data_IF_107314662577
#
_entry.id   IF_107314662577
#
_cell.length_a   1.000
_cell.length_b   1.000
_cell.length_c   1.000
_cell.angle_alpha   90.00
_cell.angle_beta   90.00
_cell.angle_gamma   90.00
#
_symmetry.space_group_name_H-M   'P 1'
#
loop_
_entity.id
_entity.type
_entity.pdbx_description
1 polymer ?
#
# COMPACT_ATOMS: atom_id res chain seq x y z
N UNK A 1 -17.91 -0.26 4.43
CA UNK A 1 -17.30 -0.31 5.78
C UNK A 1 -16.25 0.44 5.50
N UNK A 2 -15.68 1.47 6.06
CA UNK A 2 -14.19 2.14 6.28
C UNK A 2 -13.76 2.13 7.93
N UNK A 3 -13.07 1.31 7.51
CA UNK A 3 -11.58 1.48 8.59
C UNK A 3 -10.54 2.07 8.72
N UNK A 4 -11.25 3.28 10.03
CA UNK A 4 -10.02 4.67 9.55
C UNK A 4 -9.33 4.98 11.14
N UNK A 5 -8.10 4.75 10.73
CA UNK A 5 -7.53 4.37 12.06
C UNK A 5 -5.97 4.89 11.61
N UNK A 6 -5.55 6.08 13.19
CA UNK A 6 -4.71 7.13 12.83
C UNK A 6 -3.45 6.68 13.12
N UNK A 7 -3.03 5.53 13.32
CA UNK A 7 -1.83 4.97 13.16
C UNK A 7 -1.42 4.30 12.20
N UNK A 8 -2.72 3.62 10.89
CA UNK A 8 -2.50 2.74 9.87
C UNK A 8 -3.13 3.32 8.61
N UNK A 9 -2.82 2.90 7.22
CA UNK A 9 -3.42 3.21 6.20
C UNK A 9 -3.79 1.70 5.72
N UNK A 10 -5.26 1.84 5.63
CA UNK A 10 -5.73 0.99 5.24
C UNK A 10 -6.10 1.15 3.37
N UNK A 11 -6.06 -0.47 2.77
CA UNK A 11 -6.16 -0.11 1.34
C UNK A 11 -7.37 -1.20 1.07
N UNK A 12 -8.53 -1.10 1.68
CA UNK A 12 -9.78 -1.24 1.20
C UNK A 12 -9.89 -2.63 1.36
N UNK A 13 -11.12 -3.27 1.53
CA UNK A 13 -11.07 -4.97 1.69
C UNK A 13 -11.80 -5.25 0.01
N UNK A 14 -10.88 -6.31 -0.09
CA UNK A 14 -10.31 -6.86 -1.85
C UNK A 14 -11.51 -8.05 -1.29
N UNK A 15 -12.16 -8.61 -2.64
CA UNK A 15 -12.53 -10.24 -2.91
C UNK A 15 -12.96 -10.44 -1.38
N UNK A 16 -14.53 -10.36 -1.62
CA UNK A 16 -15.12 -11.07 -0.71
C UNK A 16 -15.42 -12.57 -1.10
N UNK A 17 -14.39 -13.31 -0.27
CA UNK A 17 -14.56 -14.92 -0.23
C UNK A 17 -15.87 -15.37 1.12
N UNK A 18 -16.23 -16.07 -0.13
CA UNK A 18 -17.95 -17.35 0.91
C UNK A 18 -17.88 -18.45 1.20
N UNK A 19 -17.51 -18.65 2.36
CA UNK A 19 -17.69 -20.31 2.46
C UNK A 19 -18.63 -20.95 3.02
N UNK A 20 -19.01 -21.94 3.24
CA UNK A 20 -19.70 -22.46 4.45
C UNK A 20 -19.50 -23.51 5.49
N UNK A 21 -19.04 -23.56 6.66
CA UNK A 21 -18.65 -24.60 7.70
C UNK A 21 -20.05 -25.07 8.53
N UNK A 22 -20.07 -25.90 9.15
CA UNK A 22 -20.48 -26.99 9.86
C UNK A 22 -19.66 -26.71 11.35
N UNK A 23 -20.85 -26.67 11.99
CA UNK A 23 -20.03 -26.54 13.85
C UNK A 23 -21.27 -27.42 14.12
N UNK A 24 -21.53 -28.30 14.88
CA UNK A 24 -21.77 -29.50 15.27
C UNK A 24 -22.82 -29.62 14.55
N UNK A 25 -24.60 -29.31 14.52
CA UNK A 25 -25.26 -29.60 13.39
C UNK A 25 -26.29 -28.53 12.83
N UNK A 26 -25.21 -27.40 12.79
CA UNK A 26 -25.54 -25.69 12.20
C UNK A 26 -24.60 -25.35 10.89
N UNK A 27 -24.99 -25.24 10.09
CA UNK A 27 -24.30 -24.66 8.79
C UNK A 27 -23.95 -22.79 9.22
N UNK A 28 -23.25 -22.60 9.18
CA UNK A 28 -22.59 -21.60 9.10
C UNK A 28 -22.00 -21.10 7.63
N UNK A 29 -22.62 -19.66 7.33
CA UNK A 29 -22.20 -18.85 6.03
C UNK A 29 -21.10 -17.72 6.80
N UNK A 30 -19.73 -18.22 6.11
CA UNK A 30 -18.51 -17.58 6.66
C UNK A 30 -17.89 -16.20 5.55
N UNK A 31 -17.66 -15.29 5.89
CA UNK A 31 -17.68 -13.97 4.29
C UNK A 31 -16.11 -13.67 5.44
N UNK A 32 -15.55 -13.67 4.32
CA UNK A 32 -13.67 -13.37 4.33
C UNK A 32 -13.99 -11.80 3.69
N UNK A 33 -13.22 -10.72 4.32
CA UNK A 33 -13.02 -9.75 3.69
C UNK A 33 -11.41 -9.23 4.07
N UNK A 34 -10.46 -9.97 3.48
CA UNK A 34 -9.05 -9.54 3.10
C UNK A 34 -8.76 -8.02 3.19
N UNK A 35 -7.83 -7.22 3.85
CA UNK A 35 -7.76 -6.14 3.69
C UNK A 35 -6.48 -5.88 4.17
N UNK A 36 -5.50 -5.16 3.52
CA UNK A 36 -3.94 -4.80 4.11
C UNK A 36 -3.73 -3.47 4.99
N UNK A 37 -3.26 -3.79 6.16
CA UNK A 37 -3.07 -2.31 6.54
C UNK A 37 -1.16 -2.14 6.78
N UNK A 38 -1.02 -0.94 6.56
CA UNK A 38 0.34 -0.14 6.76
C UNK A 38 0.30 0.63 8.13
N UNK A 39 1.57 0.26 8.72
CA UNK A 39 1.73 1.19 9.94
C UNK A 39 2.46 2.20 9.67
N UNK A 40 1.78 3.14 10.07
CA UNK A 40 2.69 4.77 10.32
C UNK A 40 3.43 4.90 11.54
N UNK A 41 2.90 4.15 12.40
CA UNK A 41 3.80 4.97 13.88
C UNK A 41 3.77 3.59 14.78
N UNK A 42 5.23 3.36 15.06
CA UNK A 42 5.76 1.70 16.04
C UNK A 42 4.51 2.22 17.52
N UNK A 43 4.52 0.90 18.04
CA UNK A 43 3.62 0.82 19.49
C UNK A 43 2.41 -0.27 19.78
N UNK A 44 2.12 -0.28 20.44
CA UNK A 44 1.00 -1.30 20.54
C UNK A 44 -0.48 -0.46 19.89
N UNK A 45 -1.33 -1.12 18.86
CA UNK A 45 -2.43 -0.54 18.52
C UNK A 45 -3.46 -1.66 18.70
N UNK A 46 -4.63 -1.11 18.88
CA UNK A 46 -5.90 -1.92 18.51
C UNK A 46 -6.56 -2.10 17.25
N UNK A 47 -6.87 -2.49 16.66
CA UNK A 47 -7.52 -2.65 15.38
C UNK A 47 -8.94 -3.76 15.41
N UNK A 48 -10.10 -2.64 15.53
CA UNK A 48 -11.46 -2.84 15.48
C UNK A 48 -11.95 -2.48 16.34
N UNK A 49 -13.08 -2.60 16.77
CA UNK A 49 -14.22 -4.22 16.06
C UNK A 49 -14.57 -3.40 14.46
N UNK A 50 -14.36 -4.30 13.92
CA UNK A 50 -15.15 -3.97 12.07
C UNK A 50 -16.67 -4.27 11.84
N UNK A 51 -17.14 -3.82 11.95
CA UNK A 51 -18.77 -3.33 11.30
C UNK A 51 -19.31 -3.77 10.27
N UNK A 52 -19.87 -4.94 10.16
CA UNK A 52 -20.68 -4.77 8.99
C UNK A 52 -22.30 -5.34 9.30
N UNK A 53 -22.90 -4.56 8.38
CA UNK A 53 -24.65 -5.02 8.17
C UNK A 53 -24.88 -6.06 6.83
N UNK A 54 -25.50 -6.78 7.36
CA UNK A 54 -25.64 -8.17 6.29
C UNK A 54 -27.56 -8.28 6.32
N UNK A 55 -27.47 -8.69 5.42
CA UNK A 55 -29.03 -9.31 4.59
C UNK A 55 -28.81 -10.79 4.69
N UNK A 56 -29.92 -11.54 5.94
CA UNK A 56 -30.21 -12.28 6.23
C UNK A 56 -31.47 -12.74 5.54
N UNK A 57 -31.76 -13.96 4.93
CA UNK A 57 -33.20 -14.26 4.23
C UNK A 57 -33.14 -15.29 5.60
N UNK A 58 -34.66 -14.47 5.64
CA UNK A 58 -35.34 -15.05 7.42
C UNK A 58 -36.01 -16.85 6.07
N UNK A 59 -35.55 -17.79 6.89
CA UNK A 59 -36.51 -18.69 5.96
C UNK A 59 -36.99 -20.09 7.14
N UNK A 60 -37.91 -18.65 8.30
CA UNK A 60 -38.44 -19.54 8.52
C UNK A 60 -39.76 -19.98 7.38
N UNK A 61 -39.78 -21.18 7.81
CA UNK A 61 -40.46 -22.09 6.67
C UNK A 61 -42.31 -22.00 6.91
N UNK A 62 -42.07 -20.80 6.12
CA UNK A 62 -44.25 -20.58 5.18
C UNK A 62 -44.37 -21.85 4.74
N UNK A 63 -45.38 -22.60 5.51
CA UNK A 63 -46.14 -23.82 4.28
C UNK A 63 -47.40 -22.86 3.35
N UNK A 64 -46.91 -22.99 2.55
CA UNK A 64 -48.29 -22.43 1.42
C UNK A 64 -47.64 -20.96 0.73
N UNK A 65 -48.54 -20.35 0.50
CA UNK A 65 -47.97 -18.94 -0.34
C UNK A 65 -47.52 -17.89 0.23
N UNK A 66 -47.15 -17.90 1.60
CA UNK A 66 -46.02 -17.12 2.19
C UNK A 66 -44.36 -17.54 1.71
N UNK A 67 -44.28 -18.77 1.51
CA UNK A 67 -43.21 -19.42 0.71
C UNK A 67 -42.35 -18.84 -0.13
N UNK A 68 -43.72 -17.55 -1.09
CA UNK A 68 -43.03 -16.87 -2.05
C UNK A 68 -42.84 -15.22 -1.63
N UNK A 69 -42.49 -15.05 -0.52
CA UNK A 69 -41.88 -13.91 0.30
C UNK A 69 -41.09 -14.11 1.22
N UNK A 70 -39.78 -14.06 0.18
CA UNK A 70 -38.56 -14.21 1.28
C UNK A 70 -38.44 -12.78 2.51
N UNK A 71 -38.46 -13.17 3.56
CA UNK A 71 -38.30 -11.75 4.31
C UNK A 71 -36.69 -11.51 4.42
N UNK A 72 -35.92 -10.56 3.94
CA UNK A 72 -34.94 -10.00 4.22
C UNK A 72 -34.64 -9.15 5.72
N UNK A 73 -33.93 -9.45 6.63
CA UNK A 73 -33.66 -8.85 8.01
C UNK A 73 -32.50 -8.20 7.25
N UNK A 74 -31.79 -7.00 7.93
CA UNK A 74 -30.47 -6.48 8.17
C UNK A 74 -30.21 -6.78 9.55
N UNK A 75 -29.23 -7.35 9.97
CA UNK A 75 -28.31 -7.77 10.80
C UNK A 75 -26.98 -7.36 11.12
N UNK A 76 -26.92 -6.37 12.28
CA UNK A 76 -25.54 -5.50 11.73
C UNK A 76 -24.00 -7.01 13.41
N UNK A 77 -23.24 -7.00 12.24
CA UNK A 77 -22.35 -8.39 12.97
C UNK A 77 -20.46 -7.05 13.35
N UNK A 78 -20.10 -7.45 13.91
CA UNK A 78 -19.31 -6.61 14.60
C UNK A 78 -17.82 -7.47 15.02
N UNK A 79 -16.87 -7.56 14.19
CA UNK A 79 -15.81 -8.46 15.06
C UNK A 79 -15.11 -8.04 16.54
N UNK A 80 -14.40 -9.52 16.50
CA UNK A 80 -13.24 -8.75 17.92
C UNK A 80 -12.53 -7.99 17.10
N UNK A 81 -12.12 -7.43 18.46
CA UNK A 81 -10.82 -6.53 18.24
C UNK A 81 -9.82 -6.94 18.52
N UNK A 82 -8.54 -6.80 17.72
CA UNK A 82 -7.14 -7.63 17.51
C UNK A 82 -5.95 -6.31 18.22
N UNK A 83 -5.53 -6.98 18.84
CA UNK A 83 -4.21 -5.84 19.58
C UNK A 83 -2.66 -6.32 18.67
N UNK A 84 -2.19 -5.22 18.21
CA UNK A 84 -0.92 -5.71 17.05
C UNK A 84 0.33 -4.48 17.95
N UNK A 85 0.75 -5.41 17.57
CA UNK A 85 2.61 -4.32 18.19
C UNK A 85 3.41 -4.38 16.84
N UNK A 86 3.44 -2.94 16.82
CA UNK A 86 4.34 -2.33 15.80
C UNK A 86 5.90 -2.30 16.19
N UNK A 87 6.44 -2.97 15.48
CA UNK A 87 7.92 -2.41 16.29
C UNK A 87 8.98 -1.20 15.11
N UNK A 88 9.53 -0.59 15.96
CA UNK A 88 9.71 0.69 15.55
C UNK A 88 11.35 0.12 14.44
N UNK A 89 11.68 1.13 13.40
CA UNK A 89 12.38 0.90 12.43
C UNK A 89 13.59 0.91 13.39
N UNK A 90 14.86 0.10 12.55
CA UNK A 90 15.94 0.78 13.33
C UNK A 90 16.65 1.65 13.22
N UNK A 91 17.55 1.92 14.17
CA UNK A 91 18.25 3.67 14.10
C UNK A 91 19.52 3.31 13.59
N UNK A 92 19.89 4.49 12.71
CA UNK A 92 20.94 4.76 11.73
C UNK A 92 20.54 4.62 10.15
N UNK A 93 19.23 5.08 9.85
CA UNK A 93 18.59 4.87 8.37
C UNK A 93 19.57 6.23 7.88
N UNK A 94 20.12 5.96 7.06
CA UNK A 94 20.65 6.29 5.73
C UNK A 94 20.15 7.68 5.39
N UNK A 95 20.85 8.69 5.22
CA UNK A 95 19.57 10.45 4.65
C UNK A 95 19.19 10.36 3.56
N UNK A 96 19.69 8.79 2.82
CA UNK A 96 18.42 8.44 1.36
C UNK A 96 17.54 7.78 1.88
N UNK A 97 17.24 7.65 2.93
CA UNK A 97 16.05 6.84 3.68
C UNK A 97 14.23 7.73 3.08
N UNK A 98 13.94 6.59 2.09
CA UNK A 98 12.95 7.20 1.38
C UNK A 98 11.44 7.15 2.20
N UNK A 99 12.00 6.40 3.69
CA UNK A 99 10.15 6.35 4.25
C UNK A 99 9.75 4.69 3.77
N UNK A 100 10.12 4.18 2.95
CA UNK A 100 9.91 2.77 2.17
C UNK A 100 10.09 1.82 3.10
N UNK A 101 9.44 1.01 3.94
CA UNK A 101 9.61 -0.44 4.47
C UNK A 101 8.55 -1.34 3.57
N UNK A 102 9.87 -2.34 2.98
CA UNK A 102 9.06 -3.68 1.82
C UNK A 102 10.16 -4.42 1.37
N UNK A 103 10.14 -5.08 0.11
CA UNK A 103 10.74 -5.22 -1.15
C UNK A 103 10.73 -4.64 -2.21
N UNK A 104 11.69 -4.09 -2.76
CA UNK A 104 11.64 -3.31 -3.46
C UNK A 104 12.16 -3.39 -5.00
N UNK A 105 12.08 -2.99 -6.06
CA UNK A 105 12.61 -3.10 -6.86
C UNK A 105 12.53 -1.64 -7.78
N UNK A 106 13.94 -1.25 -8.51
CA UNK A 106 13.95 0.50 -9.16
C UNK A 106 14.24 0.12 -10.52
N UNK A 107 13.58 1.01 -11.50
CA UNK A 107 13.96 0.82 -12.56
C UNK A 107 13.91 2.35 -12.74
N UNK A 108 14.77 2.95 -13.77
CA UNK A 108 14.83 4.63 -13.65
C UNK A 108 15.56 4.88 -15.34
N UNK A 109 15.09 6.10 -16.17
CA UNK A 109 14.76 5.88 -17.50
C UNK A 109 14.97 7.84 -17.82
N UNK A 110 16.24 8.00 -17.77
CA UNK A 110 15.97 9.98 -18.78
C UNK A 110 15.04 9.86 -19.59
N UNK A 111 14.80 10.96 -20.10
CA UNK A 111 14.02 11.56 -21.13
C UNK A 111 15.08 11.06 -22.69
N UNK A 112 16.09 11.90 -22.29
CA UNK A 112 17.40 11.78 -23.04
C UNK A 112 18.71 12.03 -22.79
N UNK A 113 19.50 11.26 -23.40
CA UNK A 113 20.93 11.31 -22.50
C UNK A 113 21.63 12.14 -23.56
N UNK A 114 21.30 13.03 -23.89
CA UNK A 114 21.94 14.06 -24.24
C UNK A 114 22.14 15.31 -23.65
N UNK A 115 23.07 15.99 -23.57
CA UNK A 115 23.00 16.91 -22.28
C UNK A 115 23.49 18.21 -22.58
N UNK A 116 23.01 19.48 -22.56
CA UNK A 116 23.43 20.36 -23.15
C UNK A 116 22.81 21.07 -21.61
N UNK A 117 23.65 22.24 -21.50
CA UNK A 117 23.33 23.07 -20.55
C UNK A 117 21.86 24.09 -20.72
N UNK A 118 21.06 24.08 -19.35
CA UNK A 118 19.87 24.74 -19.58
C UNK A 118 18.49 23.49 -20.00
N UNK A 119 19.04 22.63 -20.56
CA UNK A 119 17.74 21.88 -21.08
C UNK A 119 17.34 21.10 -20.45
N UNK A 120 16.02 20.78 -19.77
CA UNK A 120 15.48 20.17 -18.76
C UNK A 120 15.43 18.46 -19.32
N UNK A 121 16.22 17.99 -18.39
CA UNK A 121 15.62 16.26 -18.47
C UNK A 121 14.94 15.64 -17.11
N UNK A 122 13.97 14.79 -18.15
CA UNK A 122 12.73 13.93 -17.23
C UNK A 122 13.31 12.80 -16.82
N UNK A 123 13.88 12.49 -15.27
CA UNK A 123 13.78 11.11 -14.91
C UNK A 123 12.58 10.55 -14.56
N UNK A 124 12.19 9.32 -15.44
CA UNK A 124 11.31 8.46 -14.68
C UNK A 124 11.65 7.62 -13.74
N UNK A 125 11.41 7.06 -12.80
CA UNK A 125 11.34 6.22 -11.85
C UNK A 125 10.71 5.06 -11.71
N UNK A 126 10.45 3.81 -11.79
CA UNK A 126 9.35 3.03 -11.29
C UNK A 126 9.84 1.95 -10.66
N UNK A 127 9.33 2.32 -8.98
CA UNK A 127 9.43 1.46 -8.04
C UNK A 127 8.42 0.19 -7.94
N UNK A 128 8.37 -1.07 -7.95
CA UNK A 128 7.56 -2.00 -8.16
C UNK A 128 8.16 -2.83 -6.50
N UNK A 129 6.95 -3.28 -6.14
CA UNK A 129 7.46 -4.26 -5.07
C UNK A 129 6.07 -4.55 -3.69
N UNK A 130 6.64 -4.92 -3.05
CA UNK A 130 5.79 -4.84 -1.65
C UNK A 130 6.16 -4.61 -0.82
N UNK A 131 5.33 -3.47 0.09
CA UNK A 131 5.30 -2.54 1.26
C UNK A 131 4.41 -1.50 0.52
N UNK A 132 4.94 -0.17 1.86
CA UNK A 132 4.37 0.80 1.69
C UNK A 132 4.76 1.71 0.76
N UNK A 133 4.35 1.73 -0.32
CA UNK A 133 4.77 2.66 -1.71
C UNK A 133 3.98 3.94 -1.77
N UNK A 134 2.62 3.75 -1.41
CA UNK A 134 1.81 5.42 -0.74
C UNK A 134 2.68 6.19 0.01
N UNK A 135 3.45 5.84 1.01
CA UNK A 135 4.41 7.00 2.46
C UNK A 135 5.57 6.70 1.37
N UNK A 136 6.13 6.25 0.74
CA UNK A 136 7.52 6.12 0.15
C UNK A 136 8.01 7.76 -1.19
N UNK A 137 9.10 8.18 -0.57
CA UNK A 137 9.79 9.39 -1.33
C UNK A 137 9.86 8.87 -1.99
N UNK A 138 10.47 9.85 -3.34
CA UNK A 138 11.30 9.63 -4.34
C UNK A 138 12.35 9.25 -4.38
N UNK A 139 13.41 8.73 -5.02
CA UNK A 139 14.63 8.50 -4.85
C UNK A 139 15.52 10.05 -4.95
N UNK A 140 16.54 10.15 -3.63
CA UNK A 140 17.60 10.73 -3.81
C UNK A 140 18.37 11.24 -4.67
N UNK A 141 18.85 12.04 -5.43
CA UNK A 141 19.67 12.08 -6.28
C UNK A 141 21.26 12.77 -5.72
N UNK A 142 22.15 11.73 -5.63
CA UNK A 142 23.25 12.30 -5.08
C UNK A 142 24.22 13.18 -5.54
N UNK A 143 24.16 14.52 -5.70
CA UNK A 143 24.75 15.57 -5.91
C UNK A 143 25.72 15.71 -4.91
N UNK A 144 27.25 15.98 -6.02
CA UNK A 144 28.40 16.60 -4.94
C UNK A 144 28.75 18.20 -4.92
N UNK A 145 27.93 18.50 -6.01
CA UNK A 145 28.15 20.09 -6.29
C UNK A 145 26.82 20.53 -6.62
N UNK A 146 27.06 21.85 -7.12
CA UNK A 146 26.30 22.52 -7.32
C UNK A 146 25.10 23.20 -8.57
N UNK A 147 25.97 21.79 -9.72
CA UNK A 147 26.03 22.34 -10.78
C UNK A 147 24.65 21.61 -11.57
N UNK A 148 23.52 20.83 -10.47
CA UNK A 148 21.92 21.36 -10.99
C UNK A 148 21.06 21.30 -10.45
N UNK A 149 20.20 21.75 -10.94
CA UNK A 149 18.65 22.62 -10.31
C UNK A 149 17.95 20.81 -10.86
N UNK A 150 17.57 20.79 -9.65
CA UNK A 150 16.47 19.81 -9.28
C UNK A 150 15.27 20.08 -8.63
N UNK A 151 13.89 19.71 -9.54
CA UNK A 151 12.36 20.46 -9.14
C UNK A 151 11.96 18.70 -8.23
N UNK A 152 11.27 19.12 -7.43
CA UNK A 152 10.03 18.41 -6.80
C UNK A 152 9.51 16.87 -7.46
N UNK A 153 9.55 16.31 -7.50
CA UNK A 153 9.24 14.90 -7.89
C UNK A 153 7.38 14.89 -7.85
N UNK A 154 6.90 14.82 -9.43
CA UNK A 154 5.44 13.80 -9.10
C UNK A 154 5.42 12.37 -9.26
N UNK A 155 4.56 11.91 -8.27
CA UNK A 155 4.39 11.01 -7.66
C UNK A 155 2.80 10.49 -8.25
N UNK A 156 3.30 8.97 -9.07
CA UNK A 156 1.76 8.70 -9.60
C UNK A 156 1.26 6.69 -8.39
N UNK A 157 0.67 6.91 -8.23
CA UNK A 157 0.42 5.54 -7.52
C UNK A 157 -0.25 4.29 -8.89
N UNK A 158 -0.09 2.99 -8.64
CA UNK A 158 -0.75 2.10 -9.53
C UNK A 158 -0.61 1.20 -8.58
N UNK A 159 -2.03 0.83 -7.72
CA UNK A 159 -2.48 -0.23 -7.47
C UNK A 159 -2.78 -1.30 -8.38
N UNK A 160 -2.16 -2.46 -8.90
CA UNK A 160 -2.54 -3.78 -9.29
C UNK A 160 -3.22 -4.42 -8.70
N UNK A 161 -4.67 -4.41 -9.58
CA UNK A 161 -5.54 -5.27 -8.72
C UNK A 161 -5.43 -6.52 -8.56
N UNK A 162 -5.18 -7.41 -7.48
CA UNK A 162 -5.12 -8.87 -7.79
C UNK A 162 -5.88 -9.01 -6.28
N UNK A 163 -5.72 -10.88 -6.85
CA UNK A 163 -7.22 -12.17 -6.16
C UNK A 163 -7.22 -12.20 -4.12
N UNK A 164 -5.65 -11.86 -4.37
CA UNK A 164 -5.29 -12.38 -2.68
C UNK A 164 -4.26 -11.08 -2.12
N UNK A 165 -4.41 -10.03 -1.95
CA UNK A 165 -4.00 -8.93 -1.28
C UNK A 165 -2.73 -9.22 -0.74
N UNK A 166 -1.61 -9.50 -1.88
CA UNK A 166 -0.04 -9.44 -1.32
C UNK A 166 0.46 -9.31 -2.73
N UNK A 167 -0.23 -8.42 -3.13
CA UNK A 167 0.41 -7.93 -5.15
C UNK A 167 1.29 -6.89 -4.99
N UNK A 168 2.06 -7.27 -5.69
CA UNK A 168 3.68 -6.00 -5.97
C UNK A 168 3.03 -4.57 -6.52
N UNK A 169 2.81 -3.62 -5.91
CA UNK A 169 2.32 -1.93 -6.48
C UNK A 169 3.36 -1.62 -7.21
N UNK A 170 3.17 -0.62 -8.01
CA UNK A 170 3.52 0.50 -8.21
C UNK A 170 3.95 2.01 -8.20
N UNK A 171 4.78 2.36 -7.78
CA UNK A 171 5.15 3.76 -7.72
C UNK A 171 5.57 4.34 -8.82
N UNK A 172 5.20 5.55 -9.48
CA UNK A 172 6.03 6.27 -10.56
C UNK A 172 6.33 7.48 -10.22
N UNK A 173 7.50 8.01 -10.12
CA UNK A 173 8.02 9.10 -10.00
C UNK A 173 8.57 9.69 -10.92
N UNK A 174 8.29 11.10 -11.28
CA UNK A 174 8.60 11.99 -12.91
C UNK A 174 9.22 13.18 -12.01
N UNK A 175 10.68 13.12 -12.60
CA UNK A 175 11.58 14.47 -11.55
C UNK A 175 11.99 14.64 -12.62
N UNK A 176 11.72 16.47 -12.75
CA UNK A 176 12.96 17.05 -13.65
C UNK A 176 14.40 17.49 -13.15
N UNK A 177 15.08 17.42 -13.77
CA UNK A 177 16.61 17.92 -13.94
C UNK A 177 17.03 19.00 -14.61
N UNK A 178 18.03 19.89 -14.65
CA UNK A 178 18.63 20.90 -15.45
C UNK A 178 19.78 21.12 -14.92
N UNK A 179 20.50 20.77 -16.01
CA UNK A 179 22.31 21.16 -16.08
C UNK A 179 23.16 22.77 -16.11
N UNK A 180 23.25 23.29 -15.47
CA UNK A 180 23.45 24.65 -15.02
C UNK A 180 24.92 25.05 -15.54
N UNK A 181 25.73 23.73 -15.32
CA UNK A 181 27.39 23.43 -16.41
C UNK A 181 26.59 22.63 -16.85
N UNK A 182 28.31 23.13 -17.50
CA UNK A 182 28.78 21.61 -18.36
C UNK A 182 28.62 20.32 -17.92
N UNK A 183 27.55 19.13 -17.90
CA UNK A 183 27.90 17.62 -17.22
C UNK A 183 28.31 16.74 -17.96
N UNK A 184 28.91 15.76 -17.65
CA UNK A 184 29.73 14.77 -18.97
C UNK A 184 28.31 13.53 -18.35
N UNK A 185 27.89 13.58 -17.64
CA UNK A 185 26.90 12.73 -17.21
C UNK A 185 25.79 13.19 -16.15
N UNK A 186 24.46 12.48 -16.23
CA UNK A 186 23.36 12.52 -15.52
C UNK A 186 23.98 12.26 -13.84
N UNK A 187 23.79 13.13 -12.80
CA UNK A 187 23.81 12.47 -11.14
C UNK A 187 23.01 11.33 -11.01
N UNK A 188 24.16 10.64 -10.22
CA UNK A 188 23.85 8.85 -9.58
C UNK A 188 22.39 9.35 -8.54
N UNK A 189 21.55 8.29 -8.86
CA UNK A 189 20.69 8.40 -7.37
C UNK A 189 20.43 7.42 -6.19
N UNK A 190 19.43 7.32 -5.16
CA UNK A 190 19.76 6.20 -4.37
C UNK A 190 17.90 6.20 -3.70
N UNK A 191 18.03 4.61 -3.93
CA UNK A 191 16.81 4.47 -3.44
C UNK A 191 16.72 3.82 -2.16
N UNK A 192 17.12 3.98 -0.71
CA UNK A 192 16.94 4.09 0.19
C UNK A 192 15.62 3.16 1.09
N UNK A 193 15.56 1.95 1.06
CA UNK A 193 14.06 1.70 1.97
C UNK A 193 14.67 0.45 3.11
N UNK A 194 13.95 0.25 3.91
CA UNK A 194 14.06 -0.95 5.10
C UNK A 194 13.59 -1.98 4.49
N UNK A 195 14.07 -3.23 4.40
CA UNK A 195 13.57 -4.47 4.14
C UNK A 195 13.31 -5.37 5.78
N UNK A 196 11.87 -5.38 6.02
CA UNK A 196 11.38 -5.90 6.99
C UNK A 196 11.72 -7.72 7.17
N UNK A 197 12.37 -8.02 6.05
CA UNK A 197 12.57 -9.82 6.55
C UNK A 197 14.06 -9.79 6.69
N UNK A 198 15.09 -9.20 6.19
CA UNK A 198 16.25 -9.18 6.90
C UNK A 198 16.66 -8.07 7.83
N UNK A 199 15.53 -6.97 8.33
CA UNK A 199 16.15 -6.10 8.93
C UNK A 199 17.04 -5.56 8.66
N UNK A 200 17.25 -4.59 7.34
CA UNK A 200 18.29 -4.15 6.92
C UNK A 200 17.30 -2.57 5.97
N UNK A 201 18.72 -2.06 6.27
CA UNK A 201 18.32 -0.41 5.39
C UNK A 201 19.23 -0.91 3.80
N UNK A 202 18.15 -1.03 3.13
CA UNK A 202 18.97 -1.37 1.36
C UNK A 202 18.68 -0.33 0.70
#
# INVERSE_FOLDING_TARGET
AELQHESFIFKGFRNVRTDASEIGNTLFSNACLPSTFFALKPGEHRLGPGMMAVRVLDSEGGRGLSAFFTRTTLKDLATNTVTTTVKPLPEGAPASFTGGVGVFLINAKPSTTELNIGDPISMDFEVTGIGNLRTMAAPVFSITDENWKIFDPAKTLTDEEDSDGIEPGIARFSQVIIPEFQANAIPSFELTYFNPINAEYV
#
